data_IF_401780143712
#
_entry.id   IF_401780143712
#
_cell.length_a   1.000
_cell.length_b   1.000
_cell.length_c   1.000
_cell.angle_alpha   90.00
_cell.angle_beta   90.00
_cell.angle_gamma   90.00
#
_symmetry.space_group_name_H-M   'P 1'
#
loop_
_entity.id
_entity.type
_entity.pdbx_description
1 polymer ?
#
# COMPACT_ATOMS: atom_id res chain seq x y z
N UNK A 1 55.08 -19.79 -27.19
CA UNK A 1 55.04 -19.04 -25.68
C UNK A 1 53.18 -18.05 -25.87
N UNK A 2 52.50 -18.45 -25.08
CA UNK A 2 51.11 -18.06 -25.20
C UNK A 2 51.12 -16.15 -24.75
N UNK A 3 51.20 -15.64 -25.20
CA UNK A 3 50.77 -13.71 -24.68
C UNK A 3 49.61 -14.14 -23.97
N UNK A 4 49.26 -13.69 -22.71
CA UNK A 4 48.19 -13.24 -21.78
C UNK A 4 48.07 -11.80 -21.87
N UNK A 5 46.84 -11.79 -22.62
CA UNK A 5 46.60 -10.12 -22.77
C UNK A 5 45.95 -9.87 -21.79
N UNK A 6 46.00 -8.96 -20.73
CA UNK A 6 45.46 -8.44 -19.40
C UNK A 6 44.69 -7.42 -20.53
N UNK A 7 43.55 -7.59 -19.97
CA UNK A 7 42.22 -6.48 -20.91
C UNK A 7 41.91 -5.86 -19.62
N UNK A 8 42.30 -4.57 -19.52
CA UNK A 8 42.11 -3.42 -18.49
C UNK A 8 40.31 -3.50 -18.18
N UNK A 9 39.33 -3.96 -17.19
CA UNK A 9 38.16 -3.41 -16.98
C UNK A 9 38.00 -2.40 -16.55
N UNK A 10 37.90 -1.11 -17.03
CA UNK A 10 37.92 0.22 -16.73
C UNK A 10 36.79 -0.06 -15.73
N UNK A 11 36.39 0.05 -14.38
CA UNK A 11 35.05 0.26 -13.85
C UNK A 11 35.15 1.53 -14.08
N UNK A 12 33.87 2.22 -14.37
CA UNK A 12 33.06 3.20 -14.71
C UNK A 12 32.20 3.08 -13.28
N UNK A 13 32.45 3.92 -12.62
CA UNK A 13 31.68 4.21 -11.07
C UNK A 13 30.90 5.68 -11.76
N UNK A 14 29.64 4.66 -12.17
CA UNK A 14 28.14 5.58 -12.03
C UNK A 14 27.87 6.40 -10.89
N UNK A 15 28.46 7.33 -10.38
CA UNK A 15 27.86 8.31 -9.27
C UNK A 15 26.33 8.32 -9.65
N UNK A 16 25.94 7.89 -8.36
CA UNK A 16 24.64 8.14 -7.70
C UNK A 16 24.16 9.88 -8.61
N UNK A 17 23.80 9.90 -9.67
CA UNK A 17 22.92 11.26 -9.99
C UNK A 17 21.53 11.65 -9.13
N UNK A 18 21.90 12.41 -7.88
CA UNK A 18 20.61 12.53 -6.93
C UNK A 18 19.74 13.36 -8.27
N UNK A 19 19.37 12.82 -9.10
CA UNK A 19 17.84 13.88 -10.13
C UNK A 19 17.14 13.84 -8.59
N UNK A 20 17.12 14.97 -7.81
CA UNK A 20 15.53 15.66 -7.44
C UNK A 20 14.95 15.85 -8.63
N UNK A 21 13.95 15.06 -8.98
CA UNK A 21 12.84 15.86 -10.09
C UNK A 21 11.93 14.79 -9.95
N UNK A 22 10.82 15.59 -9.33
CA UNK A 22 9.49 14.43 -9.41
C UNK A 22 9.05 14.46 -11.20
N UNK A 23 9.91 13.83 -12.12
CA UNK A 23 9.53 13.77 -13.03
C UNK A 23 8.24 12.63 -13.53
N UNK A 24 6.94 12.75 -12.97
CA UNK A 24 6.16 11.63 -13.38
C UNK A 24 4.95 13.05 -14.22
N UNK A 25 5.10 13.29 -15.39
CA UNK A 25 4.64 14.06 -16.26
C UNK A 25 2.52 13.48 -16.46
N UNK A 26 2.79 11.99 -16.77
CA UNK A 26 2.04 11.17 -17.09
C UNK A 26 1.92 10.28 -16.30
N UNK A 27 0.85 9.23 -16.13
CA UNK A 27 0.55 8.47 -15.16
C UNK A 27 -1.10 7.95 -16.06
N UNK A 28 -1.31 6.72 -16.66
CA UNK A 28 -2.11 6.00 -16.05
C UNK A 28 -3.05 5.40 -15.41
N UNK A 29 -4.97 6.14 -15.87
CA UNK A 29 -5.62 6.06 -14.62
C UNK A 29 -5.60 4.76 -13.82
N UNK A 30 -6.03 4.47 -12.79
CA UNK A 30 -6.41 3.48 -11.80
C UNK A 30 -5.15 2.63 -11.65
N UNK A 31 -4.04 2.99 -12.02
CA UNK A 31 -2.42 2.56 -12.08
C UNK A 31 -1.59 3.47 -10.80
N UNK A 32 -1.16 2.39 -9.90
CA UNK A 32 -1.01 3.42 -8.62
C UNK A 32 0.63 3.93 -9.11
N UNK A 33 0.88 4.67 -8.86
CA UNK A 33 2.61 5.76 -9.36
C UNK A 33 2.98 6.19 -8.15
N UNK A 34 4.09 6.39 -8.01
CA UNK A 34 5.02 7.19 -6.48
C UNK A 34 6.09 8.56 -6.76
N UNK A 35 5.28 8.97 -6.14
CA UNK A 35 6.30 11.01 -6.16
C UNK A 35 7.11 10.59 -4.59
N UNK A 36 8.58 10.84 -5.02
CA UNK A 36 9.15 11.03 -3.28
C UNK A 36 9.50 12.45 -3.06
N UNK A 37 9.59 13.06 -2.01
CA UNK A 37 9.98 14.07 -1.76
C UNK A 37 11.16 13.85 -0.39
N UNK A 38 11.90 14.94 -0.25
CA UNK A 38 12.87 14.91 1.15
C UNK A 38 12.38 16.13 1.82
N UNK A 39 12.23 16.00 2.72
CA UNK A 39 12.38 17.00 3.85
C UNK A 39 13.24 17.83 3.87
N UNK A 40 13.53 18.89 4.20
CA UNK A 40 14.15 19.59 4.76
C UNK A 40 14.83 20.12 5.85
N UNK A 41 14.00 19.20 7.01
CA UNK A 41 14.37 18.92 8.40
C UNK A 41 14.32 17.67 9.00
N UNK A 42 15.56 17.40 10.10
CA UNK A 42 15.00 16.14 10.54
C UNK A 42 14.04 16.32 11.51
N UNK A 43 13.30 15.00 11.82
CA UNK A 43 12.38 14.78 13.10
C UNK A 43 12.83 13.65 13.65
N UNK A 44 13.03 13.53 14.90
CA UNK A 44 13.02 12.70 15.96
C UNK A 44 12.13 11.15 15.45
N UNK A 45 10.88 11.70 15.01
CA UNK A 45 10.07 10.62 14.78
C UNK A 45 9.13 10.52 13.67
N UNK A 46 9.55 10.74 12.26
CA UNK A 46 8.76 10.87 11.27
C UNK A 46 7.60 10.91 11.10
N UNK A 47 7.70 9.50 11.42
CA UNK A 47 6.40 8.46 11.31
C UNK A 47 5.19 9.12 12.50
N UNK A 48 5.29 9.65 13.84
CA UNK A 48 4.66 10.43 14.36
C UNK A 48 4.49 12.01 14.27
N UNK A 49 5.63 12.66 14.00
CA UNK A 49 5.67 14.15 14.16
C UNK A 49 5.46 14.85 12.38
N UNK A 50 5.00 14.33 11.45
CA UNK A 50 5.10 15.10 10.03
C UNK A 50 3.44 13.69 9.82
N UNK A 51 2.66 14.87 9.52
CA UNK A 51 1.64 14.41 8.49
C UNK A 51 1.57 15.06 7.08
N UNK A 52 1.89 14.06 6.08
CA UNK A 52 2.04 14.55 4.54
C UNK A 52 1.21 14.57 4.00
N UNK A 53 0.54 14.74 2.94
CA UNK A 53 -0.76 14.56 2.21
C UNK A 53 -0.07 15.04 1.12
N UNK A 54 -0.65 14.97 -0.33
CA UNK A 54 -0.92 15.21 -1.68
C UNK A 54 -1.90 15.41 -2.26
N UNK A 55 -2.58 16.79 -2.61
CA UNK A 55 -3.99 16.95 -3.05
C UNK A 55 -3.90 17.38 -4.48
N UNK A 56 -4.29 16.55 -5.14
CA UNK A 56 -4.97 16.48 -7.06
C UNK A 56 -6.10 16.92 -7.07
N UNK A 57 -5.95 17.86 -7.84
CA UNK A 57 -7.29 18.65 -8.26
C UNK A 57 -7.42 18.42 -10.21
N UNK A 58 -8.41 17.89 -10.33
CA UNK A 58 -8.87 17.54 -11.92
C UNK A 58 -9.32 19.18 -12.47
N UNK A 59 -8.48 19.41 -13.36
CA UNK A 59 -8.27 21.23 -13.57
C UNK A 59 -9.32 21.37 -14.47
N UNK A 60 -10.16 20.23 -15.29
CA UNK A 60 -11.26 20.76 -15.59
C UNK A 60 -12.86 20.78 -15.10
N UNK A 61 -12.78 19.30 -13.78
CA UNK A 61 -14.11 19.56 -13.25
C UNK A 61 -13.84 20.04 -11.49
N UNK A 62 -12.51 20.36 -11.49
CA UNK A 62 -12.18 20.62 -9.90
C UNK A 62 -12.52 19.22 -8.96
N UNK A 63 -12.21 18.22 -9.76
CA UNK A 63 -12.77 16.89 -9.00
C UNK A 63 -11.27 16.75 -7.75
N UNK A 64 -11.08 16.97 -6.26
CA UNK A 64 -10.16 16.13 -5.63
C UNK A 64 -10.17 15.09 -5.41
N UNK A 65 -8.69 14.76 -4.89
CA UNK A 65 -8.38 13.69 -4.42
C UNK A 65 -7.38 13.84 -3.01
N UNK A 66 -7.55 13.40 -1.93
CA UNK A 66 -6.11 13.36 -1.11
C UNK A 66 -5.82 12.77 -0.54
N UNK A 67 -4.59 12.46 -0.84
CA UNK A 67 -3.85 11.20 -0.51
C UNK A 67 -2.78 11.02 0.46
N UNK A 68 -2.84 10.13 1.17
CA UNK A 68 -1.77 10.56 2.56
C UNK A 68 -0.62 10.18 1.86
N UNK A 69 0.71 10.50 2.61
CA UNK A 69 1.85 10.14 1.69
C UNK A 69 2.43 9.61 3.27
N UNK A 70 3.70 8.68 2.88
CA UNK A 70 4.68 7.57 4.22
C UNK A 70 5.73 8.82 4.34
N UNK A 71 6.37 8.45 5.41
CA UNK A 71 7.78 8.19 5.68
C UNK A 71 8.39 7.37 5.43
N UNK A 72 9.53 7.01 3.92
CA UNK A 72 10.07 5.84 3.84
C UNK A 72 11.65 5.80 4.15
N UNK A 73 12.01 6.54 5.47
CA UNK A 73 13.44 6.24 6.15
C UNK A 73 13.93 7.82 5.85
N UNK A 74 15.23 8.23 6.77
CA UNK A 74 16.17 9.38 6.66
C UNK A 74 14.69 10.36 6.72
N UNK A 75 15.08 11.49 5.58
CA UNK A 75 14.29 12.27 5.26
C UNK A 75 13.29 12.42 4.29
N UNK A 76 12.90 10.99 3.55
CA UNK A 76 12.50 10.82 2.45
C UNK A 76 11.05 10.15 2.90
N UNK A 77 10.09 10.90 2.24
CA UNK A 77 8.39 10.94 1.90
C UNK A 77 7.97 10.48 0.73
N UNK A 78 7.48 9.54 0.73
CA UNK A 78 6.59 9.11 -0.74
C UNK A 78 5.29 9.54 -0.26
N UNK A 79 4.40 9.73 -1.61
CA UNK A 79 3.08 9.71 -1.91
C UNK A 79 3.04 8.48 -3.31
N UNK A 80 2.06 7.83 -2.63
CA UNK A 80 1.67 6.38 -4.00
C UNK A 80 0.14 6.43 -3.77
N UNK A 81 0.10 7.23 -5.49
CA UNK A 81 -1.33 7.28 -5.73
C UNK A 81 -2.19 6.59 -6.88
N UNK A 82 -3.60 7.03 -7.53
CA UNK A 82 -3.71 6.46 -8.33
C UNK A 82 -4.75 7.36 -9.11
N UNK A 83 -4.56 8.16 -9.97
CA UNK A 83 -5.52 8.89 -10.73
C UNK A 83 -7.23 8.34 -11.01
N UNK A 84 -8.15 8.46 -10.81
CA UNK A 84 -9.44 8.10 -11.51
C UNK A 84 -10.10 8.66 -12.52
N UNK A 85 -9.95 9.83 -13.14
CA UNK A 85 -10.70 10.55 -14.23
C UNK A 85 -8.97 10.99 -15.00
N UNK A 86 -9.00 10.59 -16.46
CA UNK A 86 -8.78 10.71 -17.31
C UNK A 86 -8.87 12.40 -17.96
N UNK A 87 -7.41 12.94 -18.26
CA UNK A 87 -7.39 14.33 -17.87
C UNK A 87 -6.09 15.10 -17.31
N UNK A 88 -6.42 16.92 -17.66
CA UNK A 88 -5.40 17.15 -16.66
C UNK A 88 -5.55 17.33 -15.44
N UNK A 89 -4.76 17.21 -14.68
CA UNK A 89 -4.38 17.73 -13.16
C UNK A 89 -3.26 18.20 -12.42
N UNK A 90 -3.56 18.94 -11.69
CA UNK A 90 -2.61 19.88 -10.79
C UNK A 90 -2.28 19.09 -9.09
N UNK A 91 -1.25 19.37 -8.96
CA UNK A 91 -1.05 18.81 -7.48
C UNK A 91 -0.35 19.85 -6.28
N UNK A 92 -0.84 19.68 -5.36
CA UNK A 92 -0.01 20.31 -4.10
C UNK A 92 0.13 19.33 -3.00
N UNK A 93 1.25 19.79 -2.63
CA UNK A 93 1.84 18.91 -0.89
C UNK A 93 1.60 19.50 0.14
N UNK A 94 0.72 19.30 1.00
CA UNK A 94 0.69 19.99 2.07
C UNK A 94 1.40 18.80 3.34
N UNK A 95 2.02 19.50 4.51
CA UNK A 95 2.68 18.86 5.58
C UNK A 95 2.25 19.51 6.46
N UNK A 96 1.87 19.13 7.79
CA UNK A 96 1.67 19.57 9.17
C UNK A 96 2.69 20.52 9.88
N UNK A 97 4.00 20.29 9.29
CA UNK A 97 4.87 21.06 9.35
C UNK A 97 5.20 22.47 8.25
N UNK A 98 4.52 23.53 8.28
CA UNK A 98 4.25 24.58 7.02
C UNK A 98 6.08 24.74 6.68
N UNK A 99 6.47 25.08 7.62
CA UNK A 99 8.12 25.61 7.52
C UNK A 99 8.90 24.87 6.77
N UNK A 100 8.29 23.70 6.82
CA UNK A 100 9.53 22.52 6.03
C UNK A 100 9.09 22.40 4.15
N UNK A 101 10.06 23.34 3.68
CA UNK A 101 10.12 23.74 2.57
C UNK A 101 10.12 22.39 1.34
N UNK A 102 10.99 21.57 1.90
CA UNK A 102 10.93 20.54 1.03
C UNK A 102 9.51 19.51 0.99
N UNK A 103 8.59 19.65 1.61
CA UNK A 103 7.67 18.82 2.15
C UNK A 103 6.22 19.51 1.83
N UNK A 104 6.42 20.53 2.00
CA UNK A 104 4.87 21.66 1.70
C UNK A 104 4.64 22.50 0.78
N UNK A 105 3.68 23.05 0.24
CA UNK A 105 3.60 24.04 -0.79
C UNK A 105 4.00 23.49 -2.02
N UNK A 106 4.87 22.02 -2.34
CA UNK A 106 5.29 21.73 -3.54
C UNK A 106 4.08 21.63 -5.01
N UNK A 107 4.07 21.92 -5.56
CA UNK A 107 3.14 21.71 -6.40
C UNK A 107 3.98 21.56 -7.97
N UNK A 108 2.72 21.00 -8.86
CA UNK A 108 2.89 20.62 -10.11
C UNK A 108 2.19 20.05 -10.75
N UNK A 109 1.79 19.44 -12.04
CA UNK A 109 0.96 19.10 -13.14
C UNK A 109 1.02 17.49 -13.44
N UNK A 110 0.17 16.75 -13.75
CA UNK A 110 0.26 15.45 -14.12
C UNK A 110 -0.84 15.22 -14.81
N UNK A 111 -0.53 14.80 -16.11
CA UNK A 111 -1.52 13.90 -17.06
C UNK A 111 -1.99 12.91 -16.88
N UNK A 112 -3.42 12.55 -16.68
CA UNK A 112 -3.64 11.09 -16.70
C UNK A 112 -4.31 10.50 -17.61
N UNK A 113 -3.76 9.52 -18.33
CA UNK A 113 -4.06 8.55 -19.75
C UNK A 113 -5.19 7.46 -19.01
N UNK A 114 -5.77 7.51 -20.36
CA UNK A 114 -6.74 6.15 -20.12
C UNK A 114 -5.68 4.72 -20.28
N UNK A 115 -6.05 3.83 -19.13
CA UNK A 115 -5.47 2.30 -19.09
C UNK A 115 -5.60 2.04 -20.46
N UNK A 116 -4.55 0.99 -20.73
CA UNK A 116 -4.18 0.67 -22.17
C UNK A 116 -4.18 -0.82 -22.14
N UNK A 117 -4.25 -1.40 -20.41
CA UNK A 117 -3.40 -2.39 -20.68
C UNK A 117 -4.91 -3.65 -20.72
N UNK A 118 -5.10 -4.75 -20.27
CA UNK A 118 -5.91 -6.03 -20.09
C UNK A 118 -6.67 -6.16 -19.19
N UNK A 119 -6.12 -5.56 -18.25
CA UNK A 119 -6.50 -6.08 -16.70
C UNK A 119 -8.31 -5.32 -16.50
N UNK A 120 -9.03 -6.31 -16.01
CA UNK A 120 -10.53 -5.60 -15.84
C UNK A 120 -10.64 -4.74 -15.02
N UNK A 121 -9.61 -4.90 -13.98
CA UNK A 121 -9.83 -4.03 -12.47
C UNK A 121 -9.20 -2.77 -12.76
N UNK A 122 -8.20 -2.52 -13.79
CA UNK A 122 -7.90 -1.26 -14.05
C UNK A 122 -8.44 -0.75 -15.58
N UNK A 123 -9.25 -1.75 -16.40
CA UNK A 123 -10.32 -1.11 -17.30
C UNK A 123 -11.53 -0.45 -16.76
N UNK A 124 -12.21 -0.89 -16.01
CA UNK A 124 -13.65 -0.69 -15.00
C UNK A 124 -13.03 0.05 -13.74
N UNK A 125 -11.69 0.48 -13.63
CA UNK A 125 -11.64 1.20 -11.96
C UNK A 125 -12.25 0.32 -11.00
N UNK A 126 -11.65 0.68 -9.47
CA UNK A 126 -11.40 -0.02 -8.22
C UNK A 126 -13.20 -0.85 -8.09
N UNK A 127 -12.75 -2.08 -7.47
CA UNK A 127 -14.31 -2.41 -6.76
C UNK A 127 -14.84 -1.43 -5.71
N UNK A 128 -16.11 -1.42 -5.78
CA UNK A 128 -16.59 -0.76 -4.44
C UNK A 128 -17.88 -1.31 -4.43
N UNK A 129 -18.92 -0.70 -3.15
CA UNK A 129 -20.14 -1.12 -2.71
C UNK A 129 -21.26 -0.52 -3.29
N UNK A 130 -22.64 -1.04 -3.58
CA UNK A 130 -23.78 0.00 -3.73
C UNK A 130 -24.60 -0.45 -2.84
N UNK A 131 -25.55 0.88 -2.20
CA UNK A 131 -26.30 0.53 -1.11
C UNK A 131 -27.60 -0.70 -1.02
N UNK A 132 -28.08 -0.20 -2.90
CA UNK A 132 -29.02 -0.98 -3.13
C UNK A 132 -28.73 -2.32 -3.86
N UNK A 133 -27.62 -2.97 -3.82
CA UNK A 133 -27.36 -4.00 -4.48
C UNK A 133 -26.64 -4.82 -3.41
N UNK A 134 -26.63 -6.36 -3.22
CA UNK A 134 -26.16 -7.63 -2.96
C UNK A 134 -24.66 -7.95 -3.32
N UNK A 135 -24.01 -7.39 -3.98
CA UNK A 135 -22.80 -8.29 -4.54
C UNK A 135 -22.17 -6.52 -5.19
N UNK A 136 -20.68 -7.16 -5.33
CA UNK A 136 -19.60 -6.11 -5.62
C UNK A 136 -20.10 -5.82 -7.32
N UNK A 137 -19.57 -4.28 -7.49
CA UNK A 137 -19.16 -3.64 -8.99
C UNK A 137 -18.35 -2.67 -8.85
N UNK A 138 -17.25 -3.43 -10.32
CA UNK A 138 -16.24 -2.41 -10.69
C UNK A 138 -16.75 -0.94 -10.04
N UNK A 139 -15.55 0.57 -10.54
CA UNK A 139 -16.19 1.43 -10.56
C UNK A 139 -17.03 2.14 -11.87
N UNK A 140 -17.07 1.16 -13.08
CA UNK A 140 -17.85 1.66 -14.28
C UNK A 140 -19.82 0.97 -14.02
N UNK A 141 -19.89 0.02 -12.72
CA UNK A 141 -20.86 -0.45 -12.30
C UNK A 141 -21.39 -2.16 -12.68
N UNK A 142 -20.22 -2.63 -13.44
CA UNK A 142 -19.90 -3.76 -13.72
C UNK A 142 -19.86 -4.35 -13.00
N UNK A 143 -20.65 -5.95 -13.21
CA UNK A 143 -20.86 -6.62 -11.47
C UNK A 143 -19.44 -7.39 -11.49
N UNK A 144 -18.87 -7.59 -9.87
CA UNK A 144 -17.38 -8.12 -9.42
C UNK A 144 -17.60 -9.41 -9.35
N UNK A 145 -17.28 -10.32 -9.24
CA UNK A 145 -17.52 -12.21 -8.78
C UNK A 145 -16.20 -11.76 -7.83
N UNK A 146 -16.31 -12.10 -6.51
CA UNK A 146 -15.38 -12.32 -5.83
C UNK A 146 -15.19 -13.75 -5.56
N UNK A 147 -13.88 -14.22 -6.30
CA UNK A 147 -13.44 -15.16 -5.76
C UNK A 147 -12.29 -15.43 -5.47
N UNK A 148 -12.01 -15.48 -4.27
CA UNK A 148 -11.09 -15.34 -2.93
C UNK A 148 -10.36 -16.76 -2.90
N UNK A 149 -9.19 -16.87 -2.95
CA UNK A 149 -7.63 -17.76 -1.94
C UNK A 149 -7.51 -16.98 -0.86
N UNK A 150 -7.05 -18.19 0.00
CA UNK A 150 -6.66 -17.59 1.10
C UNK A 150 -5.09 -18.08 1.39
N UNK A 151 -4.29 -16.76 1.45
CA UNK A 151 -2.81 -16.91 1.88
C UNK A 151 -2.75 -16.06 2.96
N UNK A 152 -2.23 -16.71 4.18
CA UNK A 152 -2.09 -15.81 5.06
C UNK A 152 -1.02 -15.33 5.34
N UNK A 153 -0.26 -16.36 5.30
CA UNK A 153 1.56 -16.27 5.78
C UNK A 153 2.54 -15.34 4.45
N UNK A 154 2.05 -14.48 3.70
CA UNK A 154 2.60 -13.76 2.85
C UNK A 154 4.29 -13.23 3.02
N UNK A 155 4.02 -12.83 4.72
CA UNK A 155 5.56 -12.18 4.92
C UNK A 155 6.66 -13.39 4.70
N UNK A 156 6.88 -14.61 5.33
CA UNK A 156 7.34 -15.21 5.12
C UNK A 156 7.95 -16.22 4.34
N UNK A 157 7.07 -15.79 3.09
CA UNK A 157 7.62 -16.36 1.60
C UNK A 157 8.74 -15.01 1.01
N UNK A 158 9.78 -16.12 0.26
CA UNK A 158 10.78 -15.17 -0.41
C UNK A 158 10.87 -14.51 -1.63
N UNK A 159 11.17 -13.54 -1.99
CA UNK A 159 10.39 -12.52 -2.69
C UNK A 159 11.71 -12.01 -3.52
N UNK A 160 13.02 -12.90 -3.38
CA UNK A 160 14.03 -12.55 -4.05
C UNK A 160 14.28 -12.51 -5.94
N UNK A 161 13.84 -13.35 -6.47
CA UNK A 161 13.00 -13.94 -7.78
C UNK A 161 12.15 -14.38 -8.12
N UNK A 162 11.58 -13.89 -9.54
CA UNK A 162 10.58 -15.00 -9.91
C UNK A 162 9.74 -16.01 -9.51
N UNK A 163 10.82 -16.88 -9.24
CA UNK A 163 11.10 -18.04 -8.77
C UNK A 163 10.87 -18.28 -7.46
N UNK A 164 10.57 -17.50 -6.63
CA UNK A 164 10.15 -17.89 -4.79
C UNK A 164 9.00 -17.93 -5.10
N UNK A 165 8.72 -18.48 -4.22
CA UNK A 165 7.43 -19.35 -4.03
C UNK A 165 6.01 -18.63 -4.03
N UNK A 166 6.29 -16.97 -3.93
CA UNK A 166 5.14 -15.87 -3.66
C UNK A 166 4.88 -16.06 -5.17
N UNK A 167 5.42 -15.77 -5.70
CA UNK A 167 4.61 -15.64 -7.31
C UNK A 167 4.26 -16.60 -7.72
N UNK A 168 5.32 -17.76 -7.67
CA UNK A 168 4.33 -19.07 -8.19
C UNK A 168 2.96 -19.38 -7.58
N UNK A 169 2.68 -19.25 -6.38
CA UNK A 169 1.03 -19.01 -5.99
C UNK A 169 0.47 -18.12 -6.55
N UNK A 170 0.78 -16.85 -6.71
CA UNK A 170 0.08 -15.82 -7.42
C UNK A 170 -0.39 -16.03 -8.67
N UNK A 171 0.45 -16.50 -9.84
CA UNK A 171 0.39 -17.23 -10.88
C UNK A 171 -0.32 -18.36 -11.42
N UNK A 172 -0.15 -19.13 -9.93
CA UNK A 172 -1.54 -20.14 -9.96
C UNK A 172 -2.74 -19.52 -10.02
N UNK A 173 -3.01 -18.85 -8.93
CA UNK A 173 -3.96 -18.69 -8.60
C UNK A 173 -5.13 -18.07 -9.89
N UNK A 174 -3.89 -17.15 -10.61
CA UNK A 174 -4.95 -16.48 -11.60
C UNK A 174 -4.82 -17.50 -12.93
N UNK A 175 -4.08 -18.27 -12.84
CA UNK A 175 -4.44 -19.70 -14.19
C UNK A 175 -5.53 -20.59 -13.25
N UNK A 176 -6.16 -20.63 -11.98
CA UNK A 176 -7.28 -20.98 -11.37
C UNK A 176 -8.64 -19.95 -12.02
N UNK A 177 -8.25 -18.83 -12.03
CA UNK A 177 -9.56 -17.88 -12.33
C UNK A 177 -10.03 -17.38 -11.05
N UNK A 178 -8.65 -17.29 -9.83
CA UNK A 178 -9.36 -16.30 -8.93
C UNK A 178 -9.12 -14.58 -8.95
N UNK A 179 -10.06 -14.19 -8.74
CA UNK A 179 -10.09 -12.75 -8.75
C UNK A 179 -9.79 -11.88 -7.29
N UNK A 180 -9.59 -12.46 -5.88
CA UNK A 180 -9.56 -12.01 -5.27
C UNK A 180 -8.25 -12.50 -4.40
N UNK A 181 -7.49 -11.97 -3.48
CA UNK A 181 -6.24 -13.28 -2.79
C UNK A 181 -6.00 -12.09 -1.53
N UNK A 182 -6.44 -13.07 -0.56
CA UNK A 182 -6.77 -12.86 0.68
C UNK A 182 -5.48 -13.40 1.41
N UNK A 183 -4.81 -12.34 2.35
CA UNK A 183 -3.68 -12.25 2.82
C UNK A 183 -3.37 -11.14 4.49
N UNK A 184 -2.77 -11.63 4.94
CA UNK A 184 -1.78 -10.82 6.11
C UNK A 184 -0.57 -10.73 6.14
N UNK A 185 -0.18 -9.80 7.02
CA UNK A 185 1.52 -9.68 7.16
C UNK A 185 1.75 -10.28 7.81
N UNK A 186 1.78 -11.70 8.37
CA UNK A 186 2.18 -12.63 9.04
C UNK A 186 3.74 -12.96 8.38
N UNK A 187 4.56 -13.07 9.29
CA UNK A 187 5.82 -13.15 8.72
C UNK A 187 6.71 -12.10 8.41
N UNK A 188 6.14 -10.61 8.53
CA UNK A 188 6.85 -9.38 7.58
C UNK A 188 7.89 -9.27 8.81
N UNK A 189 9.20 -8.57 8.45
CA UNK A 189 10.04 -8.52 9.23
C UNK A 189 10.47 -6.95 9.75
N UNK A 190 8.69 -6.76 10.29
CA UNK A 190 8.82 -5.60 11.38
C UNK A 190 8.25 -5.91 13.18
N UNK A 191 8.59 -5.20 13.84
CA UNK A 191 7.92 -4.73 15.03
C UNK A 191 7.07 -3.92 15.32
N UNK A 192 6.18 -4.04 15.10
CA UNK A 192 4.95 -2.71 15.39
C UNK A 192 4.64 -2.29 16.80
N UNK A 193 5.26 -3.60 17.92
CA UNK A 193 4.26 -3.00 19.30
C UNK A 193 5.43 -2.65 20.06
N UNK A 194 6.32 -2.07 19.90
CA UNK A 194 7.70 -0.83 19.81
C UNK A 194 7.60 0.84 18.98
N UNK A 195 6.29 0.60 18.72
CA UNK A 195 6.74 1.77 17.19
C UNK A 195 6.65 1.56 15.85
N UNK A 196 6.77 2.42 14.87
CA UNK A 196 7.19 2.39 13.62
C UNK A 196 8.94 2.98 13.62
N UNK A 197 9.62 2.27 12.99
CA UNK A 197 11.17 2.25 13.65
C UNK A 197 12.37 2.55 12.01
N UNK A 198 13.31 2.85 11.57
CA UNK A 198 13.89 2.55 10.25
C UNK A 198 13.76 1.02 9.88
N UNK A 199 13.86 0.29 10.95
CA UNK A 199 14.47 -0.78 10.90
C UNK A 199 13.17 -1.92 10.61
N UNK A 200 11.81 -0.99 10.93
CA UNK A 200 10.71 -2.16 10.34
C UNK A 200 10.15 -1.86 8.37
N UNK A 201 11.40 -0.91 8.54
CA UNK A 201 10.76 -0.16 6.60
C UNK A 201 11.13 -1.27 5.52
N UNK A 202 12.03 -2.23 6.18
CA UNK A 202 12.31 -3.74 5.03
C UNK A 202 11.20 -4.46 5.26
N UNK A 203 9.95 -4.64 6.46
CA UNK A 203 9.14 -5.64 5.88
C UNK A 203 8.71 -4.45 5.38
N UNK A 204 7.81 -3.15 5.46
CA UNK A 204 6.98 -2.64 4.84
C UNK A 204 7.38 -2.55 3.02
N UNK A 205 9.02 -2.24 2.83
CA UNK A 205 8.99 -2.63 1.79
C UNK A 205 8.68 -4.03 0.80
N UNK A 206 9.22 -4.86 1.99
CA UNK A 206 8.88 -6.12 1.08
C UNK A 206 7.19 -6.51 0.93
N UNK A 207 6.89 -5.55 2.00
CA UNK A 207 5.26 -5.73 1.82
C UNK A 207 4.48 -4.95 0.43
N UNK A 208 5.31 -3.52 0.42
CA UNK A 208 5.81 -3.20 -1.55
C UNK A 208 5.60 -3.71 -2.47
N UNK A 209 6.48 -4.81 -2.43
CA UNK A 209 6.79 -6.02 -3.29
C UNK A 209 5.52 -6.74 -3.95
N UNK A 210 4.81 -7.16 -2.47
CA UNK A 210 3.53 -8.46 -2.64
C UNK A 210 2.60 -7.58 -3.14
N UNK A 211 2.57 -6.32 -2.47
CA UNK A 211 0.84 -5.74 -3.00
C UNK A 211 1.08 -5.11 -4.32
N UNK A 212 2.43 -4.96 -4.89
CA UNK A 212 2.52 -3.91 -6.36
C UNK A 212 2.18 -5.63 -7.20
N UNK A 213 2.88 -6.79 -6.67
CA UNK A 213 2.64 -7.67 -7.94
C UNK A 213 1.10 -8.50 -7.55
N UNK A 214 0.81 -8.34 -6.60
CA UNK A 214 -0.74 -8.90 -6.56
C UNK A 214 -1.68 -8.36 -7.92
N UNK A 215 -1.14 -6.62 -7.37
CA UNK A 215 -2.08 -5.56 -8.17
C UNK A 215 -1.67 -5.75 -9.85
N UNK A 216 -0.21 -5.64 -9.80
CA UNK A 216 0.14 -6.48 -11.36
C UNK A 216 -0.49 -7.49 -11.85
N UNK A 217 -0.60 -8.30 -11.35
CA UNK A 217 -1.82 -9.45 -12.06
C UNK A 217 -2.56 -9.99 -11.73
N UNK A 218 -3.62 -8.18 -11.46
CA UNK A 218 -5.13 -8.19 -11.53
C UNK A 218 -6.20 -8.44 -10.47
N UNK A 219 -4.99 -8.98 -9.64
CA UNK A 219 -6.18 -9.45 -8.45
C UNK A 219 -6.26 -8.34 -7.57
N UNK A 220 -7.51 -8.41 -6.82
CA UNK A 220 -8.00 -7.59 -5.93
C UNK A 220 -7.19 -7.86 -4.38
N UNK A 221 -6.58 -7.24 -3.86
CA UNK A 221 -5.67 -7.98 -2.51
C UNK A 221 -6.75 -7.49 -1.44
N UNK A 222 -7.55 -8.62 -0.92
CA UNK A 222 -8.07 -8.36 0.25
C UNK A 222 -7.08 -8.98 1.52
N UNK A 223 -6.79 -7.79 2.10
CA UNK A 223 -5.56 -7.83 3.02
C UNK A 223 -6.38 -7.10 4.16
N UNK A 224 -6.02 -7.95 5.43
CA UNK A 224 -5.92 -7.47 7.19
C UNK A 224 -4.63 -6.81 7.68
N UNK A 225 -5.07 -5.67 7.87
CA UNK A 225 -3.98 -4.99 7.97
C UNK A 225 -2.97 -4.85 9.04
N UNK A 226 -3.05 -5.73 10.27
CA UNK A 226 -2.38 -5.85 11.69
C UNK A 226 -3.05 -6.92 12.64
N UNK A 227 -4.32 -6.90 12.34
CA UNK A 227 -4.71 -7.47 13.85
C UNK A 227 -5.14 -8.55 13.90
N UNK A 228 -4.71 -10.16 14.37
CA UNK A 228 -5.78 -10.65 15.55
C UNK A 228 -6.12 -9.77 16.96
N UNK A 229 -7.27 -10.39 17.70
CA UNK A 229 -7.62 -10.09 18.96
C UNK A 229 -6.73 -9.72 20.07
N UNK A 230 -5.53 -10.65 20.02
CA UNK A 230 -4.18 -10.14 20.75
C UNK A 230 -3.97 -8.64 20.71
N UNK A 231 -3.12 -8.40 19.19
CA UNK A 231 -2.76 -7.54 19.13
C UNK A 231 -3.91 -5.53 19.66
N UNK A 232 -5.28 -6.21 19.81
CA UNK A 232 -6.48 -5.28 19.88
C UNK A 232 -6.27 -5.37 21.39
N UNK A 233 -5.77 -6.39 21.83
CA UNK A 233 -6.08 -6.63 23.77
C UNK A 233 -4.78 -4.86 24.55
N UNK A 234 -5.38 -3.86 24.45
CA UNK A 234 -4.93 -2.72 25.02
C UNK A 234 -4.03 -3.23 26.53
N UNK A 235 -4.12 -4.20 27.33
CA UNK A 235 -4.02 -4.74 28.23
C UNK A 235 -2.82 -5.52 27.96
N UNK A 236 -2.33 -6.49 27.10
CA UNK A 236 -1.21 -7.15 26.47
C UNK A 236 -0.20 -6.30 25.80
N UNK A 237 -0.94 -5.20 25.19
CA UNK A 237 -0.16 -4.28 23.94
C UNK A 237 -0.19 -2.65 24.19
N UNK A 238 0.39 -2.11 25.67
CA UNK A 238 0.47 -0.90 25.51
C UNK A 238 0.52 0.05 24.48
N UNK A 239 1.37 -0.70 23.68
CA UNK A 239 1.62 0.22 22.19
C UNK A 239 0.92 1.11 21.49
N UNK A 240 -0.31 -0.19 21.38
CA UNK A 240 -1.63 0.35 20.51
C UNK A 240 -3.03 0.93 21.17
N UNK A 241 -2.70 2.22 21.23
CA UNK A 241 -3.50 3.47 21.79
C UNK A 241 -4.09 3.38 20.44
N UNK A 242 -4.98 4.58 20.44
CA UNK A 242 -6.48 4.75 19.85
C UNK A 242 -5.37 5.58 18.97
N UNK A 243 -4.60 6.34 19.28
CA UNK A 243 -3.80 7.86 18.25
C UNK A 243 -2.70 6.51 17.60
N UNK A 244 -1.73 5.69 18.05
CA UNK A 244 -1.17 4.62 17.68
C UNK A 244 -1.97 3.95 16.42
N UNK A 245 -2.43 3.10 16.57
CA UNK A 245 -3.75 2.85 15.41
C UNK A 245 -4.18 3.32 14.07
N UNK A 246 -4.67 5.07 14.90
CA UNK A 246 -5.33 5.67 13.61
C UNK A 246 -3.67 6.19 12.67
N UNK A 247 -2.70 6.39 13.46
CA UNK A 247 -1.51 6.96 12.25
C UNK A 247 -0.94 5.18 11.65
N UNK A 248 -1.02 4.13 12.21
CA UNK A 248 -0.73 3.05 11.77
C UNK A 248 -1.36 2.62 10.11
N UNK A 249 -3.16 2.73 10.74
CA UNK A 249 -3.97 3.02 9.85
C UNK A 249 -4.12 4.03 8.68
N UNK A 250 -3.53 5.29 9.17
CA UNK A 250 -3.19 6.21 7.89
C UNK A 250 -2.26 5.82 7.16
N UNK A 251 -0.59 5.37 7.28
CA UNK A 251 0.30 4.89 6.90
C UNK A 251 -0.07 3.62 6.31
N UNK A 252 -0.62 2.82 6.40
CA UNK A 252 -0.80 1.51 5.37
C UNK A 252 -1.91 1.84 4.54
N UNK A 253 -2.81 2.93 4.74
CA UNK A 253 -3.45 3.05 3.77
C UNK A 253 -2.48 4.14 2.83
N UNK A 254 -1.81 5.19 3.24
CA UNK A 254 -0.60 5.48 2.37
C UNK A 254 0.58 5.06 1.68
N UNK A 255 0.91 3.87 2.25
CA UNK A 255 1.85 2.79 1.15
C UNK A 255 0.71 1.87 0.27
N UNK A 256 -0.42 1.58 0.57
CA UNK A 256 -1.05 0.55 -0.02
C UNK A 256 -2.50 0.41 -0.85
N UNK A 257 -2.69 2.29 -0.60
CA UNK A 257 -4.26 2.62 -0.70
C UNK A 257 -4.12 2.72 -2.35
N UNK A 258 -2.88 2.82 -2.70
CA UNK A 258 -3.32 2.96 -4.73
C UNK A 258 -3.17 1.61 -5.13
N UNK A 259 -3.51 0.64 -4.80
CA UNK A 259 -3.69 -0.59 -5.49
C UNK A 259 -5.17 -1.16 -5.11
N UNK A 260 -5.37 -1.60 -5.84
CA UNK A 260 -6.94 -2.16 -5.67
C UNK A 260 -6.97 -3.91 -4.69
N UNK A 261 -7.38 -2.72 -3.16
CA UNK A 261 -7.58 -3.20 -2.04
C UNK A 261 -9.13 -3.63 -1.68
N UNK A 262 -8.92 -4.61 -0.98
CA UNK A 262 -9.80 -4.42 0.04
C UNK A 262 -9.41 -4.61 1.33
N UNK A 263 -9.75 -4.17 2.47
CA UNK A 263 -9.62 -4.08 3.75
C UNK A 263 -10.24 -4.55 4.25
N UNK A 264 -9.35 -5.32 5.49
CA UNK A 264 -10.48 -6.00 6.67
C UNK A 264 -9.83 -5.53 7.69
N UNK A 265 -10.54 -5.28 8.48
CA UNK A 265 -10.04 -4.37 9.93
C UNK A 265 -9.35 -5.38 10.45
N UNK A 266 -9.86 -6.77 10.88
CA UNK A 266 -8.97 -7.53 11.93
C UNK A 266 -9.24 -9.02 11.24
N UNK A 267 -9.20 -9.92 11.97
CA UNK A 267 -9.51 -11.33 11.43
C UNK A 267 -9.45 -11.99 13.08
N UNK A 268 -10.64 -12.92 13.29
CA UNK A 268 -10.80 -13.56 14.32
C UNK A 268 -11.18 -12.51 15.62
N UNK A 269 -11.93 -11.49 15.41
CA UNK A 269 -11.83 -10.42 16.53
C UNK A 269 -13.05 -10.25 17.35
N UNK A 270 -13.51 -11.64 17.43
CA UNK A 270 -14.60 -12.02 18.53
C UNK A 270 -13.88 -11.68 19.82
N UNK A 271 -14.24 -11.46 20.99
CA UNK A 271 -14.05 -11.36 22.68
C UNK A 271 -13.80 -13.02 23.54
N UNK A 272 -14.16 -13.86 22.41
CA UNK A 272 -13.85 -15.24 22.76
C UNK A 272 -13.05 -16.54 22.09
N UNK A 273 -11.89 -15.63 21.37
CA UNK A 273 -10.56 -15.98 20.50
C UNK A 273 -10.50 -17.21 21.23
N UNK A 274 -11.43 -18.57 20.73
CA UNK A 274 -10.96 -20.00 20.74
C UNK A 274 -12.23 -20.22 22.10
N UNK A 275 -13.27 -20.66 21.56
CA UNK A 275 -14.16 -21.43 22.88
C UNK A 275 -13.85 -21.99 24.84
N UNK A 276 -12.16 -21.50 24.25
CA UNK A 276 -11.21 -22.03 25.70
C UNK A 276 -11.61 -21.30 26.87
N UNK A 277 -12.19 -20.34 26.93
CA UNK A 277 -12.15 -19.07 28.13
C UNK A 277 -13.85 -19.46 28.32
N UNK A 278 -15.05 -20.23 27.95
CA UNK A 278 -16.21 -20.35 28.61
C UNK A 278 -17.26 -19.17 28.57
N UNK A 279 -16.85 -17.77 28.65
CA UNK A 279 -17.46 -16.50 28.86
C UNK A 279 -18.16 -16.11 26.93
N UNK A 280 -18.82 -17.13 26.97
CA UNK A 280 -19.65 -16.62 25.42
C UNK A 280 -20.48 -15.75 25.48
N UNK A 281 -20.68 -14.83 25.17
CA UNK A 281 -21.25 -12.82 24.65
C UNK A 281 -22.31 -13.77 23.62
N UNK A 282 -22.15 -14.72 22.74
CA UNK A 282 -22.48 -14.98 21.48
C UNK A 282 -23.74 -16.15 22.42
N UNK A 283 -24.97 -15.55 22.52
CA UNK A 283 -26.06 -16.72 22.76
C UNK A 283 -26.75 -16.55 21.03
N UNK A 284 -26.54 -17.88 20.51
CA UNK A 284 -27.39 -18.50 18.61
C UNK A 284 -28.53 -18.17 18.87
N UNK A 285 -29.68 -18.24 19.79
CA UNK A 285 -30.43 -18.20 20.03
C UNK A 285 -31.39 -16.64 19.74
N UNK A 286 -30.16 -15.55 20.18
CA UNK A 286 -30.98 -14.16 20.80
C UNK A 286 -29.76 -13.25 19.76
N UNK A 287 -28.57 -13.81 18.76
CA UNK A 287 -27.70 -12.78 18.31
C UNK A 287 -27.34 -12.16 18.87
N UNK A 288 -26.74 -12.14 20.03
CA UNK A 288 -26.51 -11.18 21.32
C UNK A 288 -24.78 -11.78 21.65
#
# INVERSE_FOLDING_TARGET
>A
MKKILLTAIAFILLGLLIVCGNDIDTVPQWLASEMTFESDRDYASPFYDVDFDVIFTHKKTGFELKIPGFWDGGRVFKVRFALTKVGEWSYVTVCSDNDNSGLHNNSGNITCTEYKGELEIYKRGFVKTDPDLRYFIYDDGTTFFYLGDTHWVIGEEDISTPESTFYKIIDHRIRQGFTVYQSQPLGVPYLLSDGVSEDDLKGFRALDVRFKYIADSGLVHAHSQLFHVRELMKYEMPMYTDEYLDRLCRYWVARYGAYPVLWTIAQKSDNDFYFERGDSIFDAANNR
#
